data_IF_529327884874
#
_entry.id   IF_529327884874
#
_cell.length_a   1.000
_cell.length_b   1.000
_cell.length_c   1.000
_cell.angle_alpha   90.00
_cell.angle_beta   90.00
_cell.angle_gamma   90.00
#
_symmetry.space_group_name_H-M   'P 1'
#
loop_
_entity.id
_entity.type
_entity.pdbx_description
1 polymer ?
#
# COMPACT_ATOMS: atom_id res chain seq x y z
N UNK A 1 -24.16 6.00 13.08
CA UNK A 1 -24.00 6.41 11.89
C UNK A 1 -24.98 6.82 11.27
N UNK A 2 -24.68 7.93 10.07
CA UNK A 2 -25.67 8.27 8.98
C UNK A 2 -26.42 7.55 8.44
N UNK A 3 -27.50 7.00 7.95
CA UNK A 3 -28.04 5.57 7.24
C UNK A 3 -27.29 5.90 5.68
N UNK A 4 -27.02 6.84 4.96
CA UNK A 4 -26.04 7.26 3.60
C UNK A 4 -24.81 6.46 4.02
N UNK A 5 -24.30 6.66 5.30
CA UNK A 5 -23.11 6.36 5.09
C UNK A 5 -22.69 4.66 5.03
N UNK A 6 -23.52 4.22 5.49
CA UNK A 6 -24.09 2.93 5.71
C UNK A 6 -23.85 2.06 3.47
N UNK A 7 -24.95 2.93 3.16
CA UNK A 7 -25.00 2.41 1.83
C UNK A 7 -23.91 2.71 1.05
N UNK A 8 -23.26 3.96 1.25
CA UNK A 8 -22.54 4.46 0.29
C UNK A 8 -21.32 3.64 0.68
N UNK A 9 -21.03 3.04 1.53
CA UNK A 9 -19.52 1.78 2.26
C UNK A 9 -20.48 0.53 1.24
N UNK A 10 -21.27 -0.27 1.36
CA UNK A 10 -21.93 -1.65 0.53
C UNK A 10 -21.49 -0.62 -1.15
N UNK A 11 -22.06 0.53 -1.37
CA UNK A 11 -21.87 0.77 -2.74
C UNK A 11 -20.12 0.28 -2.97
N UNK A 12 -19.95 0.73 -2.45
CA UNK A 12 -18.26 1.06 -2.71
C UNK A 12 -17.52 -0.08 -2.91
N UNK A 13 -17.96 -1.10 -1.92
CA UNK A 13 -17.78 -2.26 -1.95
C UNK A 13 -17.67 -3.36 -2.88
N UNK A 14 -18.93 -3.26 -3.24
CA UNK A 14 -19.35 -3.70 -4.73
C UNK A 14 -18.60 -3.07 -5.69
N UNK A 15 -18.48 -2.16 -5.80
CA UNK A 15 -17.42 -1.59 -6.97
C UNK A 15 -16.32 -1.93 -7.16
N UNK A 16 -15.59 -2.38 -5.99
CA UNK A 16 -14.11 -2.63 -5.41
C UNK A 16 -14.44 -4.40 -5.82
N UNK A 17 -15.05 -5.10 -5.37
CA UNK A 17 -15.70 -6.53 -6.41
C UNK A 17 -15.54 -6.16 -7.47
N UNK A 18 -16.53 -5.33 -8.41
CA UNK A 18 -16.55 -5.43 -9.88
C UNK A 18 -15.54 -4.79 -10.37
N UNK A 19 -14.65 -3.68 -9.96
CA UNK A 19 -13.13 -3.69 -10.08
C UNK A 19 -12.11 -4.79 -10.34
N UNK A 20 -12.15 -5.60 -9.11
CA UNK A 20 -11.50 -6.95 -9.12
C UNK A 20 -11.70 -7.82 -9.63
N UNK A 21 -13.10 -8.26 -9.90
CA UNK A 21 -13.50 -9.33 -10.72
C UNK A 21 -13.24 -9.94 -12.07
N UNK A 22 -12.56 -7.85 -12.57
CA UNK A 22 -12.06 -8.26 -13.89
C UNK A 22 -11.06 -9.53 -14.34
N UNK A 23 -10.21 -8.98 -13.36
CA UNK A 23 -8.89 -9.75 -13.02
C UNK A 23 -9.10 -10.78 -13.50
N UNK A 24 -9.97 -11.25 -12.40
CA UNK A 24 -9.91 -13.51 -12.85
C UNK A 24 -10.81 -13.89 -13.98
N UNK A 25 -11.50 -12.58 -14.59
CA UNK A 25 -11.90 -13.03 -16.15
C UNK A 25 -10.78 -12.64 -16.96
N UNK A 26 -9.11 -12.78 -16.42
CA UNK A 26 -8.26 -12.93 -17.37
C UNK A 26 -8.56 -11.80 -18.53
N UNK A 27 -8.77 -10.77 -18.63
CA UNK A 27 -8.73 -9.52 -19.62
C UNK A 27 -7.24 -8.56 -19.61
N UNK A 28 -6.66 -8.28 -20.44
CA UNK A 28 -5.59 -7.78 -20.34
C UNK A 28 -5.97 -6.20 -19.64
N UNK A 29 -7.34 -5.50 -19.91
CA UNK A 29 -7.59 -4.42 -19.53
C UNK A 29 -7.74 -4.68 -18.04
N UNK A 30 -8.54 -5.99 -17.84
CA UNK A 30 -8.87 -5.85 -16.67
C UNK A 30 -7.73 -6.02 -15.29
N UNK A 31 -6.52 -6.11 -15.54
CA UNK A 31 -5.31 -5.96 -14.65
C UNK A 31 -5.53 -4.68 -13.87
N UNK A 32 -5.10 -3.69 -15.08
CA UNK A 32 -5.36 -2.26 -14.82
C UNK A 32 -6.30 -1.78 -14.09
N UNK A 33 -7.63 -2.42 -14.10
CA UNK A 33 -9.03 -1.85 -13.54
C UNK A 33 -8.65 -3.08 -11.98
N UNK A 34 -8.15 -3.74 -11.57
CA UNK A 34 -8.07 -4.67 -10.76
C UNK A 34 -7.56 -3.61 -9.74
N UNK A 35 -6.10 -3.18 -10.15
CA UNK A 35 -5.18 -2.34 -9.25
C UNK A 35 -6.11 -0.66 -8.36
N UNK A 36 -6.93 -0.54 -9.62
CA UNK A 36 -8.15 0.77 -8.75
C UNK A 36 -9.24 0.09 -7.89
N UNK A 37 -8.78 -1.31 -7.62
CA UNK A 37 -9.78 -1.83 -6.55
C UNK A 37 -9.72 -1.25 -5.41
N UNK A 38 -8.79 -0.85 -4.35
CA UNK A 38 -8.63 -0.18 -3.17
C UNK A 38 -9.23 1.50 -2.92
N UNK A 39 -9.66 2.13 -4.48
CA UNK A 39 -9.86 3.63 -4.24
C UNK A 39 -11.30 3.14 -4.09
N UNK A 40 -11.90 2.51 -4.19
CA UNK A 40 -13.98 2.93 -3.81
C UNK A 40 -13.68 2.55 -2.40
N UNK A 41 -13.18 2.07 -1.86
CA UNK A 41 -12.89 1.89 -0.14
C UNK A 41 -12.31 3.25 0.13
N UNK A 42 -11.02 3.51 0.14
CA UNK A 42 -10.17 4.45 0.36
C UNK A 42 -11.56 5.73 0.34
N UNK A 43 -12.72 6.22 -0.70
CA UNK A 43 -13.02 7.35 -1.07
C UNK A 43 -14.31 7.13 -0.01
N UNK A 44 -14.72 5.84 0.77
CA UNK A 44 -15.74 5.73 1.59
C UNK A 44 -15.72 5.87 2.91
N UNK A 45 -13.98 5.58 3.29
CA UNK A 45 -13.41 5.49 4.49
C UNK A 45 -13.08 7.40 4.76
N UNK A 46 -12.56 7.87 3.49
CA UNK A 46 -12.08 9.50 3.74
C UNK A 46 -13.22 10.28 3.72
N UNK A 47 -14.30 10.01 2.64
CA UNK A 47 -15.43 10.99 2.75
C UNK A 47 -16.63 11.02 3.80
N UNK A 48 -17.01 9.61 4.26
CA UNK A 48 -17.92 9.10 4.90
C UNK A 48 -17.62 8.38 6.23
N UNK A 49 -16.36 8.46 6.83
CA UNK A 49 -15.56 8.04 7.95
C UNK A 49 -15.57 6.56 7.78
N UNK A 50 -14.74 6.60 8.71
CA UNK A 50 -13.37 4.84 8.98
C UNK A 50 -14.54 3.44 8.95
N UNK A 51 -15.84 4.05 9.33
CA UNK A 51 -17.03 2.59 9.70
C UNK A 51 -17.02 2.52 8.18
N UNK A 52 -17.48 3.45 7.49
CA UNK A 52 -18.27 3.35 6.31
C UNK A 52 -16.79 2.15 5.04
N UNK A 53 -15.18 2.87 5.55
CA UNK A 53 -14.42 2.18 4.60
C UNK A 53 -14.53 0.75 5.09
N UNK A 54 -14.14 0.04 6.40
CA UNK A 54 -14.37 -1.39 7.12
C UNK A 54 -15.62 -2.10 6.38
N UNK A 55 -17.06 -1.21 6.32
CA UNK A 55 -18.25 -2.23 5.83
C UNK A 55 -17.73 -2.09 4.08
N UNK A 56 -17.37 -1.61 3.57
CA UNK A 56 -16.98 -1.66 1.76
C UNK A 56 -15.85 -2.45 1.91
N UNK A 57 -15.13 -2.62 2.38
CA UNK A 57 -13.33 -3.58 2.80
C UNK A 57 -14.05 -5.02 2.94
N UNK A 58 -15.42 -4.83 3.97
CA UNK A 58 -16.28 -6.44 3.99
C UNK A 58 -16.86 -6.67 3.10
N UNK A 59 -17.95 -5.91 2.54
CA UNK A 59 -18.69 -6.05 1.81
C UNK A 59 -17.74 -6.23 -0.50
N UNK A 60 -16.61 -5.88 -0.09
CA UNK A 60 -16.21 -6.02 -0.93
C UNK A 60 -15.46 -8.01 -0.94
N UNK A 61 -15.43 -8.19 -0.02
CA UNK A 61 -14.82 -9.84 0.03
C UNK A 61 -16.04 -10.44 0.10
N UNK A 62 -16.95 -9.93 0.59
CA UNK A 62 -18.48 -11.09 0.37
C UNK A 62 -19.02 -11.56 -1.20
N UNK A 63 -19.08 -9.84 -1.83
CA UNK A 63 -19.38 -9.68 -3.09
C UNK A 63 -18.78 -10.58 -3.81
N UNK A 64 -17.33 -10.30 -3.88
CA UNK A 64 -16.31 -10.84 -5.08
C UNK A 64 -16.52 -12.39 -4.85
N UNK A 65 -16.63 -12.71 -3.51
CA UNK A 65 -16.81 -14.43 -2.66
C UNK A 65 -18.28 -14.87 -3.84
N UNK A 66 -19.36 -14.51 -3.47
CA UNK A 66 -20.57 -14.41 -4.03
C UNK A 66 -20.55 -14.46 -5.51
N UNK A 67 -20.02 -13.84 -5.99
CA UNK A 67 -19.90 -13.57 -7.58
C UNK A 67 -19.09 -14.54 -8.27
N UNK A 68 -17.77 -15.11 -7.80
CA UNK A 68 -17.24 -16.11 -8.20
C UNK A 68 -17.08 -17.59 -7.06
N UNK A 69 -18.70 -18.00 -6.49
CA UNK A 69 -18.79 -18.87 -5.60
C UNK A 69 -17.50 -19.63 -4.88
N UNK A 70 -16.75 -18.77 -4.46
CA UNK A 70 -15.24 -19.33 -4.25
C UNK A 70 -15.24 -18.39 -2.80
N UNK A 71 -14.85 -18.81 -1.72
CA UNK A 71 -14.57 -17.99 -0.36
C UNK A 71 -13.16 -17.89 -0.85
N UNK A 72 -12.20 -18.41 -1.32
CA UNK A 72 -11.02 -18.14 -1.67
C UNK A 72 -10.49 -16.96 -2.27
N UNK A 73 -11.46 -16.58 -3.23
CA UNK A 73 -11.44 -14.93 -4.13
C UNK A 73 -11.77 -13.76 -3.34
N UNK A 74 -13.02 -14.11 -2.41
CA UNK A 74 -13.71 -12.94 -1.63
C UNK A 74 -12.22 -12.78 -0.28
N UNK A 75 -11.83 -13.90 0.41
CA UNK A 75 -10.49 -13.88 1.00
C UNK A 75 -9.52 -12.94 0.48
N UNK A 76 -9.31 -13.54 -0.83
CA UNK A 76 -7.71 -12.69 -1.28
C UNK A 76 -8.14 -11.58 -1.84
N UNK A 77 -9.09 -10.65 -2.13
CA UNK A 77 -9.55 -9.08 -2.56
C UNK A 77 -9.95 -8.79 -0.77
N UNK A 78 -10.16 -9.41 0.14
CA UNK A 78 -10.09 -8.91 0.98
C UNK A 78 -9.26 -8.55 2.56
N UNK A 79 -8.21 -9.07 2.13
CA UNK A 79 -6.84 -9.48 2.68
C UNK A 79 -5.50 -8.75 1.85
N UNK A 80 -5.40 -8.73 0.88
CA UNK A 80 -4.74 -8.00 0.16
C UNK A 80 -4.68 -6.80 -0.11
N UNK A 81 -6.35 -6.25 -0.43
CA UNK A 81 -6.86 -4.55 -1.28
C UNK A 81 -7.77 -4.22 0.27
N UNK A 82 -8.74 -4.91 0.32
CA UNK A 82 -9.89 -4.25 1.17
C UNK A 82 -9.56 -4.00 2.24
N UNK A 83 -9.02 -4.63 2.93
CA UNK A 83 -8.40 -4.48 4.63
C UNK A 83 -7.16 -3.43 5.24
N UNK A 84 -6.24 -3.54 4.53
CA UNK A 84 -4.89 -2.63 3.93
C UNK A 84 -5.34 -1.20 3.90
N UNK A 85 -7.11 -1.21 2.63
CA UNK A 85 -7.36 0.32 2.46
C UNK A 85 -8.27 0.73 3.40
N UNK A 86 -8.99 -0.10 4.32
CA UNK A 86 -9.59 0.37 4.97
C UNK A 86 -8.91 0.93 6.12
N UNK A 87 -7.94 0.48 6.68
CA UNK A 87 -6.94 0.75 7.78
C UNK A 87 -6.00 1.82 7.63
N UNK A 88 -5.69 2.26 6.13
CA UNK A 88 -4.69 3.32 5.38
C UNK A 88 -5.87 4.32 5.93
N UNK A 89 -7.32 4.51 5.17
CA UNK A 89 -8.00 5.35 5.12
C UNK A 89 -8.84 5.64 6.30
N UNK A 90 -8.75 4.48 7.62
CA UNK A 90 -9.24 5.04 9.00
C UNK A 90 -7.84 5.94 9.56
N UNK A 91 -6.75 5.51 9.50
CA UNK A 91 -5.49 5.92 10.26
C UNK A 91 -5.30 7.36 9.13
N UNK A 92 -5.64 7.23 7.99
CA UNK A 92 -5.38 8.91 7.68
C UNK A 92 -6.79 9.91 7.75
N UNK A 93 -7.28 9.30 8.13
CA UNK A 93 -8.62 10.18 8.42
C UNK A 93 -8.75 10.97 10.34
N UNK A 94 -7.16 10.00 11.29
CA UNK A 94 -7.43 10.19 12.68
C UNK A 94 -6.63 11.33 12.76
N UNK A 95 -7.03 12.06 13.65
CA UNK A 95 -6.95 13.74 13.85
C UNK A 95 -7.31 13.68 15.35
N UNK A 96 -5.94 14.46 16.50
CA UNK A 96 -6.50 14.96 17.53
C UNK A 96 -6.06 16.42 17.61
N UNK A 97 -7.54 17.04 18.47
CA UNK A 97 -7.41 18.44 18.66
C UNK A 97 -6.22 18.41 19.68
N UNK A 98 -5.51 20.11 19.42
CA UNK A 98 -4.09 20.57 19.72
C UNK A 98 -4.99 21.50 20.65
N UNK A 99 -4.36 21.44 21.84
CA UNK A 99 -5.05 22.57 23.00
C UNK A 99 -5.06 21.88 24.11
N UNK A 100 -4.17 22.31 25.28
CA UNK A 100 -4.16 22.51 26.83
C UNK A 100 -4.67 23.11 27.09
N UNK A 101 -6.56 21.96 27.36
CA UNK A 101 -7.56 22.27 28.14
C UNK A 101 -7.98 21.26 28.53
N UNK A 102 -7.25 19.95 29.46
CA UNK A 102 -7.88 19.81 30.67
C UNK A 102 -9.16 20.05 30.82
N UNK A 103 -9.88 19.12 31.19
CA UNK A 103 -11.52 19.65 31.44
C UNK A 103 -10.99 20.00 33.13
N UNK A 104 -10.36 21.16 33.34
CA UNK A 104 -10.80 21.94 34.60
C UNK A 104 -11.41 22.53 34.43
N UNK A 105 -12.69 22.60 34.95
CA UNK A 105 -14.19 23.42 34.91
C UNK A 105 -13.79 24.47 35.69
N UNK A 106 -13.72 25.50 35.33
CA UNK A 106 -14.06 26.73 36.00
C UNK A 106 -15.41 26.95 35.07
N UNK A 107 -16.34 27.16 36.17
CA UNK A 107 -18.02 27.93 35.94
C UNK A 107 -17.84 28.48 35.04
N UNK A 108 -18.29 28.62 33.72
CA UNK A 108 -18.65 29.59 32.70
C UNK A 108 -19.53 30.87 33.17
N UNK A 109 -19.25 32.15 33.72
CA UNK A 109 -19.93 33.36 33.96
C UNK A 109 -20.02 33.62 32.17
N UNK A 110 -21.08 33.82 31.44
CA UNK A 110 -21.45 34.13 30.73
C UNK A 110 -21.38 35.43 29.97
N UNK A 111 -19.97 35.67 29.27
CA UNK A 111 -19.99 36.71 28.35
C UNK A 111 -18.77 36.56 27.77
N UNK A 112 -18.40 36.03 26.64
CA UNK A 112 -17.87 36.55 25.26
C UNK A 112 -18.38 35.62 23.88
N UNK A 113 -18.65 35.90 23.37
CA UNK A 113 -19.68 35.45 22.09
C UNK A 113 -18.09 35.43 21.10
N UNK A 114 -16.84 35.53 21.17
CA UNK A 114 -15.69 35.11 20.32
C UNK A 114 -15.74 33.99 19.30
N UNK A 115 -15.82 33.78 18.37
CA UNK A 115 -15.91 33.06 16.95
C UNK A 115 -14.68 32.23 17.49
N UNK A 116 -15.07 30.95 18.69
CA UNK A 116 -13.92 29.78 18.77
C UNK A 116 -13.22 29.53 17.77
N UNK A 117 -11.89 29.97 17.09
CA UNK A 117 -11.02 29.72 16.62
C UNK A 117 -10.92 28.41 16.52
N UNK A 118 -11.31 27.58 14.98
CA UNK A 118 -10.89 26.18 15.13
C UNK A 118 -9.68 25.79 15.59
N UNK A 119 -9.70 24.93 16.59
CA UNK A 119 -8.83 24.46 17.63
C UNK A 119 -7.69 23.48 16.20
N UNK A 120 -6.19 23.82 16.41
CA UNK A 120 -5.64 23.29 15.90
C UNK A 120 -5.63 21.71 15.76
N UNK A 121 -5.98 20.79 14.17
CA UNK A 121 -6.38 19.55 14.70
C UNK A 121 -4.87 19.10 14.10
N UNK A 122 -4.31 18.76 15.53
CA UNK A 122 -2.69 17.59 14.61
C UNK A 122 -3.44 15.99 13.91
N UNK A 123 -3.01 15.91 13.01
CA UNK A 123 -3.30 15.23 11.60
C UNK A 123 -2.39 13.83 11.87
N UNK A 124 -2.75 12.10 12.29
CA UNK A 124 -2.11 10.72 11.82
C UNK A 124 -1.34 11.19 10.88
N UNK A 125 0.37 11.07 11.46
CA UNK A 125 1.41 11.22 10.42
C UNK A 125 1.34 9.97 9.69
N UNK A 126 2.06 11.03 8.22
CA UNK A 126 2.49 10.36 6.78
C UNK A 126 2.81 8.84 7.20
N UNK A 127 4.19 8.76 8.18
CA UNK A 127 5.10 8.06 8.25
C UNK A 127 4.82 6.38 9.02
N UNK A 128 3.70 6.92 9.96
CA UNK A 128 2.64 5.69 10.50
C UNK A 128 1.85 5.57 9.40
N UNK A 129 1.09 6.16 8.66
CA UNK A 129 0.37 5.36 7.59
C UNK A 129 0.98 4.70 6.13
N UNK A 130 2.42 5.85 5.80
CA UNK A 130 2.86 4.46 5.12
C UNK A 130 3.70 2.74 5.65
N UNK A 131 4.09 3.22 7.47
CA UNK A 131 4.52 1.71 7.73
C UNK A 131 3.17 0.83 8.14
N UNK A 132 2.17 1.43 8.56
CA UNK A 132 0.48 0.49 8.42
C UNK A 132 0.49 -0.32 6.99
N UNK A 133 0.32 0.76 6.01
CA UNK A 133 0.27 -0.09 4.59
C UNK A 133 1.34 -0.78 4.44
N UNK A 134 2.44 -0.71 4.23
CA UNK A 134 3.81 -1.74 4.40
C UNK A 134 3.76 -3.14 5.08
N UNK A 135 2.67 -3.02 6.51
CA UNK A 135 2.81 -3.86 7.42
C UNK A 135 1.55 -4.68 7.00
N UNK A 136 0.36 -3.97 7.34
CA UNK A 136 -0.85 -4.83 6.77
C UNK A 136 -0.47 -5.43 4.74
N UNK A 137 -0.14 -4.55 4.15
CA UNK A 137 -0.02 -5.72 2.78
C UNK A 137 0.88 -6.93 2.92
N UNK A 138 2.02 -6.52 3.75
CA UNK A 138 2.45 -7.87 4.20
C UNK A 138 2.14 -8.86 5.15
N UNK A 139 1.33 -8.53 5.73
CA UNK A 139 0.23 -9.80 6.57
C UNK A 139 -0.87 -9.78 5.45
N UNK A 140 -1.81 -9.67 4.93
CA UNK A 140 -2.30 -9.80 3.41
C UNK A 140 -2.01 -10.82 2.70
N UNK A 141 -0.31 -10.31 1.93
CA UNK A 141 0.55 -11.17 1.43
C UNK A 141 0.68 -12.71 1.52
N UNK A 142 1.15 -12.72 3.44
CA UNK A 142 1.56 -13.61 4.11
C UNK A 142 0.30 -14.62 4.04
N UNK A 143 -1.01 -13.94 4.16
CA UNK A 143 -1.94 -14.48 4.63
C UNK A 143 -2.53 -15.25 3.31
N UNK A 144 -2.58 -14.79 2.09
CA UNK A 144 -2.72 -15.68 0.86
C UNK A 144 -1.37 -16.20 0.42
N UNK A 145 -0.28 -16.29 0.76
CA UNK A 145 0.43 -17.06 0.33
C UNK A 145 0.38 -18.22 1.33
N UNK A 146 -0.19 -18.50 2.73
CA UNK A 146 -0.77 -19.44 3.05
C UNK A 146 -1.82 -20.37 2.57
N UNK A 147 -2.70 -19.49 2.40
CA UNK A 147 -4.17 -19.79 2.05
C UNK A 147 -4.32 -20.74 0.58
N UNK A 148 -3.21 -20.41 -0.15
CA UNK A 148 -3.00 -20.79 -1.69
C UNK A 148 -1.86 -21.81 -1.52
N UNK A 149 -1.26 -21.58 -0.30
CA UNK A 149 -0.39 -23.26 -0.25
C UNK A 149 1.12 -22.86 -0.64
N UNK A 150 1.27 -21.48 -1.27
CA UNK A 150 2.24 -21.06 -1.96
C UNK A 150 3.30 -22.17 -1.66
N UNK A 151 4.18 -22.96 -2.84
CA UNK A 151 5.58 -23.49 -2.88
C UNK A 151 5.66 -23.16 -4.07
N UNK A 152 7.38 -22.59 -4.20
CA UNK A 152 7.85 -22.34 -5.64
C UNK A 152 8.58 -23.88 -6.45
N UNK A 153 8.53 -24.91 -5.20
CA UNK A 153 8.86 -26.25 -5.80
C UNK A 153 7.77 -26.95 -7.03
N UNK A 154 6.95 -26.78 -6.59
CA UNK A 154 5.41 -27.13 -7.13
C UNK A 154 5.65 -26.02 -8.57
N UNK A 155 5.56 -25.01 -8.39
CA UNK A 155 4.39 -23.95 -9.29
C UNK A 155 5.62 -23.64 -10.48
N UNK A 156 6.77 -23.76 -9.55
CA UNK A 156 8.04 -23.91 -11.11
C UNK A 156 7.51 -24.55 -12.12
N UNK A 157 7.64 -26.15 -12.11
CA UNK A 157 7.32 -26.97 -13.27
C UNK A 157 5.86 -26.52 -13.92
N UNK A 158 4.79 -26.56 -13.15
CA UNK A 158 3.53 -25.92 -13.44
C UNK A 158 3.28 -24.43 -14.37
N UNK A 159 4.46 -23.70 -14.21
CA UNK A 159 4.55 -22.72 -15.07
C UNK A 159 5.63 -22.72 -16.60
N UNK A 160 6.41 -23.56 -16.12
CA UNK A 160 7.45 -24.21 -17.33
C UNK A 160 6.60 -24.71 -18.57
N UNK A 161 5.50 -25.83 -17.59
CA UNK A 161 4.55 -26.03 -18.61
C UNK A 161 3.60 -25.24 -20.22
N UNK A 162 3.35 -24.56 -18.64
CA UNK A 162 2.50 -23.22 -19.52
C UNK A 162 3.08 -22.73 -20.29
N UNK A 163 4.50 -22.51 -20.17
CA UNK A 163 5.21 -21.40 -21.36
C UNK A 163 5.49 -22.27 -22.32
N UNK A 164 6.18 -23.40 -21.80
CA UNK A 164 6.03 -24.25 -22.90
C UNK A 164 4.90 -24.49 -24.40
N UNK A 165 3.80 -24.94 -23.30
CA UNK A 165 2.77 -24.76 -24.23
C UNK A 165 2.28 -23.52 -25.34
N UNK A 166 2.70 -22.58 -24.74
CA UNK A 166 2.89 -20.93 -25.30
C UNK A 166 3.44 -21.23 -26.60
N UNK A 167 4.67 -21.87 -26.51
CA UNK A 167 5.95 -21.77 -27.19
C UNK A 167 5.39 -22.90 -28.87
N UNK A 168 4.90 -23.61 -28.52
CA UNK A 168 4.25 -24.65 -29.11
C UNK A 168 5.21 -25.77 -29.65
N UNK A 169 4.53 -27.21 -30.18
CA UNK A 169 5.67 -28.45 -30.20
C UNK A 169 6.98 -28.38 -31.17
N UNK A 170 8.07 -28.14 -30.87
CA UNK A 170 9.10 -28.20 -31.57
C UNK A 170 10.67 -27.48 -30.82
N UNK A 171 10.41 -26.94 -29.82
CA UNK A 171 11.85 -26.49 -28.83
C UNK A 171 12.82 -27.44 -28.52
N UNK A 172 14.24 -26.92 -29.25
CA UNK A 172 15.16 -27.79 -28.56
C UNK A 172 15.42 -27.75 -27.44
N UNK A 173 16.08 -28.92 -27.08
CA UNK A 173 16.74 -28.83 -25.51
C UNK A 173 17.47 -27.73 -25.14
N UNK A 174 18.06 -27.08 -25.17
CA UNK A 174 18.37 -26.13 -24.94
C UNK A 174 17.39 -24.67 -24.59
N UNK A 175 16.46 -24.93 -25.40
CA UNK A 175 15.16 -23.77 -25.02
C UNK A 175 14.34 -24.28 -24.04
N UNK A 176 14.32 -25.69 -23.95
CA UNK A 176 13.65 -26.12 -22.78
C UNK A 176 14.29 -25.52 -21.09
N UNK A 177 15.28 -26.36 -20.92
CA UNK A 177 16.22 -25.92 -20.43
C UNK A 177 16.12 -24.25 -19.47
N UNK A 178 16.37 -23.17 -20.85
CA UNK A 178 16.18 -22.21 -20.64
C UNK A 178 14.35 -21.69 -20.13
N UNK A 179 13.49 -21.97 -20.44
CA UNK A 179 12.40 -22.01 -19.92
C UNK A 179 11.83 -22.52 -18.45
N UNK A 180 12.75 -23.42 -18.21
CA UNK A 180 12.73 -23.98 -16.33
C UNK A 180 13.00 -22.96 -15.66
N UNK A 181 14.55 -22.51 -15.94
CA UNK A 181 15.39 -21.90 -15.49
C UNK A 181 14.54 -20.35 -15.02
N UNK A 182 13.80 -20.08 -16.53
CA UNK A 182 12.94 -18.66 -16.25
C UNK A 182 11.90 -18.81 -15.42
N UNK A 183 11.07 -19.88 -15.50
CA UNK A 183 9.94 -20.24 -14.47
C UNK A 183 10.19 -20.49 -13.12
N UNK A 184 11.55 -21.25 -12.47
CA UNK A 184 12.10 -20.88 -11.30
C UNK A 184 12.26 -19.47 -11.10
N UNK A 185 12.99 -18.45 -11.73
CA UNK A 185 13.04 -17.44 -11.54
C UNK A 185 11.79 -16.33 -11.07
N UNK A 186 10.92 -16.98 -12.23
CA UNK A 186 9.47 -15.92 -11.93
C UNK A 186 9.02 -16.34 -10.61
N UNK A 187 8.90 -17.66 -10.40
CA UNK A 187 8.28 -18.02 -8.95
C UNK A 187 8.87 -17.44 -7.88
N UNK A 188 10.40 -17.50 -7.67
CA UNK A 188 11.04 -17.09 -6.82
C UNK A 188 10.80 -15.55 -6.36
N UNK A 189 10.84 -14.51 -7.52
CA UNK A 189 10.80 -13.09 -7.27
C UNK A 189 9.42 -12.58 -7.11
N UNK A 190 8.25 -13.54 -7.08
CA UNK A 190 6.99 -12.83 -7.03
C UNK A 190 6.49 -13.20 -5.16
N UNK A 191 7.63 -13.72 -4.38
CA UNK A 191 7.13 -13.30 -2.82
C UNK A 191 7.89 -12.03 -2.74
N UNK A 192 8.68 -11.22 -3.59
CA UNK A 192 9.32 -10.25 -3.25
C UNK A 192 8.53 -9.04 -4.32
N UNK A 193 8.08 -9.04 -5.57
CA UNK A 193 7.44 -8.08 -6.22
C UNK A 193 6.29 -8.08 -6.07
N UNK A 194 5.49 -9.10 -5.97
CA UNK A 194 3.88 -9.00 -6.01
C UNK A 194 3.54 -7.89 -4.26
N UNK A 195 4.28 -8.02 -3.19
CA UNK A 195 4.19 -7.17 -2.28
C UNK A 195 4.29 -5.73 -2.35
N UNK A 196 5.33 -5.71 -3.09
CA UNK A 196 6.06 -4.27 -3.25
C UNK A 196 5.29 -3.77 -4.20
N UNK A 197 5.08 -4.40 -5.24
CA UNK A 197 3.43 -3.85 -6.07
C UNK A 197 2.39 -3.55 -5.24
N UNK A 198 1.83 -4.23 -4.64
CA UNK A 198 0.84 -4.00 -3.75
C UNK A 198 0.82 -2.36 -2.87
N UNK A 199 1.86 -2.47 -1.92
CA UNK A 199 2.32 -1.34 -1.32
C UNK A 199 2.31 -0.04 -2.15
N UNK A 200 2.15 -0.34 -3.42
CA UNK A 200 2.61 1.36 -4.48
C UNK A 200 1.17 1.21 -4.97
N UNK A 201 0.58 0.25 -4.75
CA UNK A 201 -1.31 0.71 -4.91
C UNK A 201 -1.58 0.68 -4.12
N UNK A 202 -1.29 0.73 -3.26
CA UNK A 202 -2.26 1.08 -1.77
C UNK A 202 -1.69 2.61 -1.65
N UNK A 203 -0.31 2.81 -1.56
CA UNK A 203 -0.24 4.19 -1.74
C UNK A 203 -0.86 5.30 -3.14
N UNK A 204 -1.11 5.05 -4.19
CA UNK A 204 -1.52 5.70 -5.21
C UNK A 204 -2.69 5.90 -4.93
N UNK A 205 -3.45 4.71 -4.67
CA UNK A 205 -5.11 4.59 -4.63
C UNK A 205 -5.57 5.18 -3.10
N UNK A 206 -4.63 5.39 -2.20
CA UNK A 206 -5.19 6.33 -1.30
C UNK A 206 -4.93 7.65 -1.68
N UNK A 207 -3.69 8.37 -2.21
CA UNK A 207 -3.41 9.43 -2.99
C UNK A 207 -4.54 9.84 -3.92
N UNK A 208 -5.16 9.34 -4.72
CA UNK A 208 -6.20 9.54 -6.02
C UNK A 208 -7.59 9.65 -5.02
N UNK A 209 -7.66 8.67 -3.99
CA UNK A 209 -8.77 8.98 -3.39
C UNK A 209 -9.11 10.24 -2.42
N UNK A 210 -7.62 10.40 -1.72
CA UNK A 210 -7.56 12.13 -1.66
C UNK A 210 -8.33 12.97 -1.88
N UNK A 211 -7.52 13.18 -3.26
CA UNK A 211 -7.94 13.94 -4.39
C UNK A 211 -8.96 14.37 -4.75
N UNK A 212 -9.95 13.13 -4.88
CA UNK A 212 -11.25 12.89 -5.34
C UNK A 212 -11.92 13.52 -4.17
N UNK A 213 -11.73 12.94 -3.05
CA UNK A 213 -12.75 13.38 -1.68
C UNK A 213 -12.90 14.60 -1.71
N UNK A 214 -11.57 15.61 -1.46
CA UNK A 214 -10.92 16.85 -1.41
C UNK A 214 -11.86 17.82 -3.05
N UNK A 215 -11.37 17.57 -3.71
CA UNK A 215 -12.67 17.80 -5.11
C UNK A 215 -14.18 17.75 -4.27
N UNK A 216 -14.74 16.90 -3.82
CA UNK A 216 -16.52 16.68 -3.27
C UNK A 216 -16.34 17.73 -2.05
N UNK A 217 -15.00 18.63 -1.39
CA UNK A 217 -15.23 19.03 -0.27
C UNK A 217 -15.30 18.45 0.97
N UNK A 218 -15.16 17.63 0.82
CA UNK A 218 -15.35 16.18 1.80
C UNK A 218 -14.31 15.93 2.84
N UNK A 219 -13.47 15.78 2.29
CA UNK A 219 -12.05 15.76 3.14
C UNK A 219 -11.90 16.92 3.99
N UNK A 220 -11.64 16.59 5.41
CA UNK A 220 -11.43 17.90 6.41
C UNK A 220 -9.88 18.01 6.18
N UNK A 221 -8.72 16.67 6.47
CA UNK A 221 -7.57 16.57 6.24
C UNK A 221 -6.50 17.54 5.34
N UNK A 222 -6.02 18.95 5.56
CA UNK A 222 -5.46 19.59 5.01
C UNK A 222 -4.57 18.77 3.61
N UNK A 223 -4.43 19.24 2.80
CA UNK A 223 -3.40 18.91 1.13
C UNK A 223 -1.78 18.55 2.00
N UNK A 224 -1.17 17.53 2.68
CA UNK A 224 -0.23 17.35 2.81
C UNK A 224 1.40 17.44 1.63
N UNK A 225 2.02 18.15 2.46
CA UNK A 225 3.60 18.08 1.82
C UNK A 225 4.26 16.77 1.64
N UNK A 226 3.85 16.11 0.79
CA UNK A 226 4.52 14.55 0.64
C UNK A 226 5.92 14.47 0.41
N UNK A 227 7.01 15.55 -0.58
CA UNK A 227 8.18 15.10 -0.35
C UNK A 227 8.56 15.53 0.95
N UNK A 228 8.09 16.33 1.88
CA UNK A 228 8.65 16.83 3.34
C UNK A 228 8.50 15.96 3.85
N UNK A 229 6.91 15.22 3.98
CA UNK A 229 6.15 14.22 5.08
C UNK A 229 6.45 12.97 5.38
N UNK A 230 6.83 12.34 4.05
CA UNK A 230 7.08 10.90 3.35
C UNK A 230 8.22 10.63 4.54
N UNK A 231 8.00 9.50 5.26
CA UNK A 231 9.38 9.00 5.99
C UNK A 231 8.22 7.86 6.56
N UNK A 232 9.43 6.75 7.51
CA UNK A 232 8.82 5.60 8.23
C UNK A 232 9.50 6.04 9.44
N UNK A 233 8.90 5.24 10.67
CA UNK A 233 9.71 5.30 12.03
C UNK A 233 10.90 4.35 11.87
N UNK A 234 11.59 4.57 13.06
CA UNK A 234 12.67 4.15 13.36
C UNK A 234 12.55 2.86 13.19
N UNK A 235 11.47 2.17 13.73
CA UNK A 235 11.15 0.52 13.59
C UNK A 235 11.37 0.10 12.78
N UNK A 236 10.97 0.29 11.38
CA UNK A 236 11.43 -0.06 10.44
C UNK A 236 12.31 -0.58 9.79
N UNK A 237 13.85 0.06 10.44
CA UNK A 237 14.90 -0.09 10.03
C UNK A 237 15.11 -1.34 10.06
N UNK A 238 15.15 -1.96 11.77
CA UNK A 238 15.54 -3.42 12.20
C UNK A 238 14.21 -4.21 11.46
N UNK A 239 13.40 -3.66 11.38
CA UNK A 239 12.01 -4.68 10.38
C UNK A 239 12.85 -5.36 9.38
N UNK A 240 13.15 -3.97 8.58
CA UNK A 240 13.81 -4.43 7.20
C UNK A 240 15.23 -5.07 6.81
N UNK A 241 16.13 -4.73 8.17
CA UNK A 241 17.27 -5.42 7.92
C UNK A 241 17.14 -7.32 8.55
N UNK A 242 16.29 -7.23 9.28
CA UNK A 242 16.13 -8.17 9.52
C UNK A 242 15.32 -9.56 8.65
N UNK A 243 14.26 -8.81 7.86
CA UNK A 243 14.28 -9.33 6.64
C UNK A 243 14.84 -9.22 5.23
N UNK A 244 15.84 -8.76 5.39
CA UNK A 244 16.87 -8.91 4.35
C UNK A 244 17.67 -9.82 4.78
N UNK A 245 18.25 -10.24 6.06
CA UNK A 245 19.01 -11.29 6.79
C UNK A 245 18.11 -12.66 6.84
N UNK A 246 16.88 -12.65 6.58
CA UNK A 246 16.22 -14.00 6.54
C UNK A 246 16.16 -14.19 5.77
N UNK A 247 16.25 -13.60 4.07
CA UNK A 247 16.35 -13.92 2.76
C UNK A 247 17.09 -15.23 2.28
N UNK A 248 18.62 -15.48 3.40
CA UNK A 248 19.50 -16.12 3.16
C UNK A 248 18.93 -17.04 4.23
N UNK A 249 17.64 -17.15 4.99
CA UNK A 249 18.16 -18.51 5.72
C UNK A 249 17.70 -19.71 4.80
N UNK A 250 17.20 -19.33 3.67
CA UNK A 250 16.63 -20.67 2.81
C UNK A 250 14.94 -21.30 3.03
N UNK A 251 14.22 -21.78 2.10
CA UNK A 251 12.90 -22.59 2.73
C UNK A 251 11.94 -21.52 2.81
N UNK A 252 10.85 -21.85 3.53
CA UNK A 252 10.38 -21.20 4.15
C UNK A 252 10.28 -19.58 5.03
N UNK A 253 11.63 -19.56 5.65
CA UNK A 253 11.68 -18.57 5.97
C UNK A 253 12.50 -17.70 5.23
N UNK A 254 12.95 -17.98 4.29
CA UNK A 254 13.65 -16.61 2.87
C UNK A 254 12.27 -16.31 2.71
N UNK A 255 11.01 -17.31 1.94
CA UNK A 255 9.91 -16.89 1.70
C UNK A 255 8.78 -16.09 2.54
N UNK A 256 8.97 -16.01 3.91
CA UNK A 256 7.93 -14.83 4.76
C UNK A 256 9.07 -13.53 4.47
N UNK A 257 10.88 -13.59 4.98
CA UNK A 257 11.41 -12.91 4.85
C UNK A 257 11.38 -11.77 3.35
N UNK A 258 11.18 -12.54 2.30
CA UNK A 258 11.01 -11.94 0.66
C UNK A 258 9.97 -11.04 0.91
N UNK A 259 8.54 -11.28 1.13
CA UNK A 259 7.18 -11.16 1.31
C UNK A 259 7.51 -9.43 2.39
N UNK A 260 8.09 -9.39 3.68
CA UNK A 260 8.74 -8.45 4.14
C UNK A 260 9.38 -7.23 4.19
N UNK A 261 10.81 -7.83 3.23
CA UNK A 261 11.53 -7.26 2.18
C UNK A 261 10.75 -6.54 1.11
N UNK A 262 10.25 -7.26 0.53
CA UNK A 262 9.16 -6.54 -0.55
C UNK A 262 8.53 -5.12 -0.30
N UNK A 263 7.71 -5.47 1.17
CA UNK A 263 7.04 -4.10 1.21
C UNK A 263 7.85 -2.89 2.02
N UNK A 264 8.62 -3.36 2.96
CA UNK A 264 9.01 -2.19 3.76
C UNK A 264 10.75 -2.08 2.42
N UNK A 265 10.77 -2.85 1.17
CA UNK A 265 11.87 -2.56 0.74
C UNK A 265 11.34 -1.23 -0.07
N UNK A 266 10.11 -1.57 -0.92
CA UNK A 266 9.89 -0.30 -1.71
C UNK A 266 8.93 0.83 -0.59
N UNK A 267 8.75 0.78 0.42
CA UNK A 267 8.39 1.94 1.44
C UNK A 267 9.39 2.55 1.71
N UNK A 268 10.43 2.28 1.87
CA UNK A 268 12.14 2.85 1.81
C UNK A 268 12.30 3.46 0.16
N UNK A 269 11.89 2.75 -0.75
CA UNK A 269 12.18 3.43 -1.96
C UNK A 269 10.94 4.71 -2.24
N UNK A 270 9.91 4.73 -1.94
CA UNK A 270 9.10 5.76 -1.83
C UNK A 270 10.09 7.17 -0.90
N UNK A 271 9.89 6.48 -0.12
CA UNK A 271 10.80 7.77 1.08
C UNK A 271 11.72 8.21 0.13
N UNK A 272 12.98 7.58 -0.32
CA UNK A 272 14.29 7.87 -1.16
C UNK A 272 13.91 8.38 -2.10
N UNK A 273 12.41 8.26 -3.02
CA UNK A 273 12.27 9.23 -4.26
C UNK A 273 11.36 10.54 -3.61
N UNK A 274 10.69 10.40 -2.25
CA UNK A 274 9.98 11.91 -1.62
C UNK A 274 11.44 12.63 -1.17
N UNK A 275 12.54 12.28 -0.67
CA UNK A 275 13.68 13.05 -0.82
C UNK A 275 14.55 13.57 -1.71
N UNK A 276 14.31 12.92 -3.00
CA UNK A 276 14.76 12.93 -4.34
C UNK A 276 14.06 14.14 -4.83
N UNK A 277 12.88 14.38 -4.65
CA UNK A 277 11.83 15.32 -4.89
C UNK A 277 12.33 16.42 -3.97
N UNK A 278 11.92 16.67 -2.73
CA UNK A 278 12.70 17.41 -1.74
C UNK A 278 13.81 18.34 -2.03
N UNK A 279 15.45 17.20 -2.29
CA UNK A 279 16.23 18.07 -2.32
C UNK A 279 16.37 18.88 -3.71
N UNK A 280 15.71 18.43 -5.20
CA UNK A 280 15.76 18.88 -6.07
C UNK A 280 14.82 20.43 -6.04
N UNK A 281 14.19 20.59 -5.46
CA UNK A 281 13.23 21.89 -5.32
C UNK A 281 14.48 23.51 -4.87
N UNK A 282 13.70 24.18 -5.49
CA UNK A 282 14.27 25.40 -6.38
C UNK A 282 15.63 25.35 -6.68
N UNK A 283 15.64 24.18 -7.38
CA UNK A 283 17.30 23.99 -8.78
C UNK A 283 16.51 24.42 -9.93
N UNK A 284 17.40 24.91 -10.73
CA UNK A 284 16.57 25.64 -12.09
C UNK A 284 16.66 24.03 -12.75
N UNK A 285 17.08 23.09 -12.46
CA UNK A 285 17.42 21.83 -13.53
C UNK A 285 16.44 20.83 -12.84
N UNK A 286 15.64 20.97 -12.24
CA UNK A 286 14.77 20.14 -11.82
C UNK A 286 14.08 19.43 -12.10
N UNK A 287 13.56 19.87 -13.59
CA UNK A 287 12.99 18.90 -14.38
C UNK A 287 13.77 18.02 -15.02
N UNK A 288 15.24 17.79 -15.46
CA UNK A 288 16.02 17.35 -16.20
C UNK A 288 16.52 16.20 -15.01
N UNK A 289 17.14 17.00 -13.69
CA UNK A 289 16.65 15.74 -12.68
C UNK A 289 15.89 14.67 -12.43
N UNK A 290 14.64 14.99 -12.22
CA UNK A 290 13.90 13.58 -11.96
C UNK A 290 13.49 13.40 -13.13
N UNK A 291 13.45 13.71 -14.72
CA UNK A 291 13.24 13.07 -15.74
C UNK A 291 14.25 12.03 -15.97
N UNK A 292 15.61 12.54 -15.63
CA UNK A 292 16.92 11.38 -15.95
C UNK A 292 16.84 10.18 -14.76
N UNK A 293 16.31 10.79 -13.38
CA UNK A 293 15.98 9.81 -12.52
C UNK A 293 15.04 8.99 -12.47
N UNK A 294 13.81 9.24 -13.04
CA UNK A 294 12.94 8.20 -13.57
C UNK A 294 12.80 7.48 -14.58
N UNK A 295 13.44 8.36 -15.66
CA UNK A 295 14.16 7.45 -16.96
C UNK A 295 15.00 6.37 -16.80
N UNK A 296 16.22 6.38 -15.66
CA UNK A 296 16.62 5.37 -15.11
C UNK A 296 16.38 4.61 -14.58
N UNK A 297 15.19 4.84 -14.24
CA UNK A 297 14.43 3.69 -12.92
C UNK A 297 13.45 3.01 -14.10
N UNK A 298 12.90 3.27 -14.78
CA UNK A 298 12.30 2.85 -15.85
C UNK A 298 13.22 1.85 -16.76
N UNK A 299 14.13 1.99 -17.72
CA UNK A 299 15.41 1.45 -18.12
C UNK A 299 16.41 0.53 -17.37
N UNK A 300 16.70 0.98 -16.29
CA UNK A 300 17.66 0.24 -15.72
C UNK A 300 17.37 -0.37 -14.41
N UNK A 301 16.18 -0.20 -13.67
CA UNK A 301 15.88 -0.65 -12.58
C UNK A 301 16.89 -0.67 -11.14
N UNK A 302 18.11 -0.71 -11.31
CA UNK A 302 18.99 -0.66 -10.14
C UNK A 302 18.74 0.68 -9.60
N UNK A 303 18.72 1.77 -10.32
CA UNK A 303 18.20 2.87 -9.56
C UNK A 303 17.05 2.93 -8.16
N UNK A 304 15.96 2.28 -7.64
CA UNK A 304 14.92 1.60 -7.16
C UNK A 304 15.97 1.06 -6.08
N UNK A 305 17.39 0.41 -5.84
CA UNK A 305 17.94 0.06 -4.90
C UNK A 305 18.89 1.63 -4.45
N UNK A 306 19.19 2.27 -4.90
CA UNK A 306 19.98 3.87 -4.61
C UNK A 306 18.70 4.07 -3.89
N UNK A 307 17.18 4.70 -4.63
CA UNK A 307 16.65 4.97 -3.64
C UNK A 307 16.00 4.08 -2.27
N UNK A 308 15.74 3.04 -2.74
CA UNK A 308 15.63 2.32 -1.15
C UNK A 308 16.53 2.79 -0.01
N UNK A 309 18.30 2.65 -0.40
CA UNK A 309 19.65 3.18 0.43
C UNK A 309 19.39 4.66 0.67
N UNK A 310 18.61 5.49 0.16
CA UNK A 310 18.46 7.26 0.30
C UNK A 310 17.30 7.22 1.59
N UNK A 311 16.38 6.06 1.17
CA UNK A 311 15.13 6.13 1.86
C UNK A 311 15.43 5.52 3.40
N UNK A 312 16.48 4.98 3.46
CA UNK A 312 17.09 3.98 5.13
C UNK A 312 17.86 5.38 5.44
N UNK A 313 18.44 5.64 4.49
CA UNK A 313 19.30 7.02 5.11
C UNK A 313 18.43 8.08 6.01
N UNK A 314 17.68 8.14 5.16
CA UNK A 314 16.94 9.56 5.69
C UNK A 314 16.12 9.25 6.93
N UNK A 315 15.42 7.76 6.90
CA UNK A 315 14.72 7.23 8.04
C UNK A 315 15.86 7.21 9.01
N UNK A 316 16.67 7.10 9.39
CA UNK A 316 17.82 6.85 10.20
C UNK A 316 18.33 8.45 11.19
N UNK A 317 18.36 9.49 10.04
CA UNK A 317 18.25 10.33 10.48
C UNK A 317 17.50 11.06 10.92
N UNK A 318 16.22 10.84 10.90
CA UNK A 318 15.00 11.93 11.61
C UNK A 318 15.16 11.46 13.02
N UNK A 319 15.14 12.55 13.71
CA UNK A 319 15.28 12.39 15.36
C UNK A 319 13.71 12.16 15.59
N UNK A 320 13.98 11.24 16.00
CA UNK A 320 11.66 11.47 17.10
C UNK A 320 11.95 12.84 17.70
N UNK A 321 10.88 13.42 17.55
CA UNK A 321 10.80 13.86 18.76
C UNK A 321 10.46 13.41 20.03
N UNK A 322 11.31 13.80 21.48
CA UNK A 322 11.74 12.78 22.45
C UNK A 322 9.83 13.07 23.01
N UNK A 323 9.04 12.41 23.33
CA UNK A 323 7.88 12.63 23.91
C UNK A 323 6.95 12.33 23.45
N UNK A 324 6.10 11.35 22.69
CA UNK A 324 5.44 10.72 22.21
C UNK A 324 4.68 9.73 23.60
N UNK A 325 4.32 9.24 24.18
CA UNK A 325 3.41 8.32 24.58
C UNK A 325 3.67 7.11 24.14
N UNK A 326 3.62 5.64 24.29
CA UNK A 326 3.46 4.57 23.75
C UNK A 326 2.06 4.15 23.17
#
# INVERSE_FOLDING_TARGET
MKPSALLIGIAAGVAAALLFAGLVLQSATAVVLSLAAPIPIFIASLGWGSVSGFIAAGTAGIALAATLSSLGSGLLLLSSMALPAAIAGHLAGLARATGDAAPTMPMATAQNTQAASPQPLDWYPLSRILFAIASSAAAGCLFIGWLVGYDPATLAPEIAAALTAQLGAGSDAATETQIQDLARLMVQVVPFVQPALLVVVLVAGLHIASVLVRMSGRLPRPKDDIPLSAALPRVALPVFALALAGCFAGGAIAILAAVVAGTFGIAFTLVGLASLHRRTRGTANRGLLLFSAYASIVFLSFPLIAATVLGVFETARRQEPQGAPD
#
